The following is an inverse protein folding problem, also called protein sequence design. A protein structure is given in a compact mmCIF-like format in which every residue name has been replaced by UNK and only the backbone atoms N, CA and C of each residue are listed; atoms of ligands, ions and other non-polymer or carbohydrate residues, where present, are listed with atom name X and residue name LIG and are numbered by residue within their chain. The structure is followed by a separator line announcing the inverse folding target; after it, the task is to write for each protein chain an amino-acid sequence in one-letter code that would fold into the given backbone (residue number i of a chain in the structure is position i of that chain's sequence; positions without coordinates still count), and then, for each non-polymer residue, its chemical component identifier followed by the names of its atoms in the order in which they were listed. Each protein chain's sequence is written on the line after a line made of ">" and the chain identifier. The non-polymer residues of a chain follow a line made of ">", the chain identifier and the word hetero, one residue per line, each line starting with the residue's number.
data_IF_500267492153
#
_entry.id   IF_500267492153
#
_cell.length_a   1.000
_cell.length_b   1.000
_cell.length_c   1.000
_cell.angle_alpha   90.00
_cell.angle_beta   90.00
_cell.angle_gamma   90.00
#
_symmetry.space_group_name_H-M   'P 1'
#
loop_
_entity.id
_entity.type
_entity.pdbx_description
1 polymer ?
#
# COMPACT_ATOMS: atom_id res chain seq x y z
N UNK A 1 13.08 -9.51 11.53
CA UNK A 1 12.36 -8.17 11.50
C UNK A 1 10.61 -8.81 11.89
N UNK A 2 10.09 -9.11 11.50
CA UNK A 2 8.84 -9.96 11.86
C UNK A 2 8.73 -10.37 13.11
N UNK A 3 9.83 -11.40 13.86
CA UNK A 3 9.93 -11.68 14.81
C UNK A 3 10.12 -10.58 16.24
N UNK A 4 10.94 -9.50 15.89
CA UNK A 4 10.78 -8.66 16.81
C UNK A 4 9.67 -7.89 17.07
N UNK A 5 8.76 -7.21 16.01
CA UNK A 5 7.18 -6.81 15.90
C UNK A 5 6.63 -7.55 16.48
N UNK A 6 6.22 -8.98 16.09
CA UNK A 6 5.45 -9.73 16.96
C UNK A 6 5.56 -9.56 18.31
N UNK A 7 6.99 -9.60 18.93
CA UNK A 7 6.79 -9.41 20.23
C UNK A 7 6.98 -8.35 20.83
N UNK A 8 7.30 -6.88 19.99
CA UNK A 8 6.93 -5.61 20.48
C UNK A 8 5.30 -5.73 20.75
N UNK A 9 4.53 -6.37 19.89
CA UNK A 9 2.65 -6.50 20.01
C UNK A 9 2.16 -6.98 21.03
N UNK A 10 2.81 -8.23 21.40
CA UNK A 10 2.86 -9.20 22.66
C UNK A 10 3.39 -8.06 23.92
N UNK A 11 4.30 -7.25 24.13
CA UNK A 11 4.44 -6.43 25.36
C UNK A 11 3.23 -5.30 25.23
N UNK A 12 2.67 -5.10 24.14
CA UNK A 12 1.63 -3.92 24.51
C UNK A 12 0.74 -4.57 24.85
N UNK A 13 0.46 -5.60 24.28
CA UNK A 13 -0.85 -6.02 24.30
C UNK A 13 -1.12 -6.20 26.21
N UNK A 14 -0.06 -6.65 26.40
CA UNK A 14 -0.52 -6.90 28.11
C UNK A 14 -1.04 -5.28 28.77
N UNK A 15 -1.10 -4.51 28.48
CA UNK A 15 -1.50 -2.92 29.07
C UNK A 15 -2.88 -3.31 28.61
N UNK A 16 -4.05 -2.85 29.23
CA UNK A 16 -5.21 -2.52 28.95
C UNK A 16 -5.74 -2.00 27.84
N UNK A 17 -6.50 -2.00 26.99
CA UNK A 17 -7.14 -1.82 25.65
C UNK A 17 -6.85 -0.22 25.46
N UNK A 18 -7.38 0.80 26.52
CA UNK A 18 -7.80 1.81 26.54
C UNK A 18 -6.61 2.60 26.66
N UNK A 19 -5.36 2.32 26.78
CA UNK A 19 -4.02 2.72 27.09
C UNK A 19 -2.78 2.39 25.95
N UNK A 20 -3.60 1.76 24.44
CA UNK A 20 -2.36 1.39 22.94
C UNK A 20 -3.13 1.59 21.85
N UNK A 21 -2.82 2.38 20.94
CA UNK A 21 -3.45 2.21 19.85
C UNK A 21 -1.96 1.20 18.76
N UNK A 22 -2.23 -0.02 18.02
CA UNK A 22 -1.32 -0.79 17.43
C UNK A 22 -1.83 -0.50 15.93
N UNK A 23 -0.95 0.12 15.09
CA UNK A 23 -1.42 0.94 13.71
C UNK A 23 -0.46 -0.76 12.95
N UNK A 24 -1.20 -1.51 12.49
CA UNK A 24 -0.58 -2.34 10.89
C UNK A 24 -0.64 -1.78 9.48
N UNK A 25 0.45 -1.99 8.78
CA UNK A 25 0.18 -0.90 7.36
C UNK A 25 0.80 -2.27 6.44
N UNK A 26 0.14 -2.03 5.72
CA UNK A 26 0.19 -2.89 4.16
C UNK A 26 1.51 -2.09 3.64
N UNK A 27 1.68 -2.82 2.43
CA UNK A 27 2.28 -2.19 1.06
C UNK A 27 2.01 -0.56 0.94
N UNK A 28 2.93 0.67 1.45
CA UNK A 28 2.70 2.27 1.05
C UNK A 28 3.04 2.46 -0.33
N UNK A 29 2.05 3.07 -0.97
CA UNK A 29 2.45 3.43 -2.34
C UNK A 29 2.18 5.11 -2.22
N UNK A 30 3.29 5.47 -3.16
CA UNK A 30 2.61 7.35 -3.39
C UNK A 30 3.79 7.48 -4.44
N UNK A 31 3.75 8.48 -5.29
CA UNK A 31 4.29 9.00 -6.57
C UNK A 31 5.54 9.04 -6.22
N UNK A 32 6.24 9.23 -4.81
CA UNK A 32 7.79 9.45 -4.77
C UNK A 32 8.16 8.37 -3.56
N UNK A 33 7.21 6.72 -3.30
CA UNK A 33 7.44 5.71 -2.66
C UNK A 33 8.45 4.93 -3.94
N UNK A 34 9.65 4.63 -3.21
CA UNK A 34 10.73 3.83 -3.41
C UNK A 34 10.09 3.55 -5.04
N UNK A 35 8.90 2.01 -4.88
CA UNK A 35 8.38 1.40 -5.60
C UNK A 35 8.66 1.84 -6.70
N UNK A 36 7.68 2.82 -6.73
CA UNK A 36 7.25 3.66 -7.95
C UNK A 36 8.25 4.69 -8.53
N UNK A 37 9.31 5.08 -7.85
CA UNK A 37 10.67 5.59 -8.47
C UNK A 37 11.52 4.40 -9.39
N UNK A 38 11.45 3.60 -8.57
CA UNK A 38 12.10 2.28 -9.52
C UNK A 38 11.36 2.14 -10.41
N UNK A 39 10.25 1.96 -10.42
CA UNK A 39 9.05 1.40 -11.94
C UNK A 39 9.68 2.62 -12.98
N UNK A 40 9.62 3.87 -12.53
CA UNK A 40 10.02 4.96 -13.59
C UNK A 40 11.40 4.91 -14.17
N UNK A 41 12.63 4.63 -13.34
CA UNK A 41 13.87 4.55 -13.52
C UNK A 41 14.10 3.04 -14.67
N UNK A 42 13.14 2.27 -14.17
CA UNK A 42 13.37 1.12 -15.32
C UNK A 42 12.52 1.26 -16.90
N UNK A 43 11.57 2.22 -16.75
CA UNK A 43 11.61 2.77 -17.85
C UNK A 43 12.39 3.63 -18.51
N UNK A 44 13.09 4.76 -18.03
CA UNK A 44 13.87 5.55 -18.15
C UNK A 44 15.15 4.69 -18.52
N UNK A 45 15.97 3.55 -18.38
CA UNK A 45 17.35 3.15 -18.34
C UNK A 45 17.13 1.82 -18.72
N UNK A 46 15.47 1.30 -19.41
CA UNK A 46 15.21 0.07 -20.23
C UNK A 46 15.73 -0.96 -19.28
N UNK A 47 15.17 -0.82 -18.42
CA UNK A 47 15.89 -1.97 -17.25
C UNK A 47 14.61 -2.74 -16.66
N UNK A 48 15.24 -3.89 -16.05
CA UNK A 48 13.84 -4.83 -15.73
C UNK A 48 13.20 -4.26 -14.18
N UNK A 49 11.92 -4.58 -14.31
CA UNK A 49 11.22 -4.39 -13.10
C UNK A 49 10.59 -5.79 -12.74
N UNK A 50 10.70 -5.97 -11.50
CA UNK A 50 10.07 -7.46 -10.79
C UNK A 50 8.57 -7.33 -10.51
N UNK A 51 8.14 -8.17 -11.47
CA UNK A 51 6.60 -8.44 -10.75
C UNK A 51 6.45 -9.77 -10.26
N UNK A 52 5.16 -10.01 -9.46
CA UNK A 52 4.92 -11.47 -8.87
C UNK A 52 3.59 -11.87 -9.18
N UNK A 53 3.26 -12.40 -10.33
CA UNK A 53 2.38 -12.51 -11.14
C UNK A 53 1.23 -13.36 -9.52
N UNK A 54 1.94 -14.06 -9.41
CA UNK A 54 0.71 -14.94 -8.20
C UNK A 54 0.56 -14.32 -6.99
N UNK A 55 1.22 -13.09 -6.66
CA UNK A 55 1.14 -12.14 -5.37
C UNK A 55 0.12 -11.20 -5.51
N UNK A 56 -1.18 -11.62 -4.51
CA UNK A 56 -1.97 -10.90 -4.27
C UNK A 56 -2.04 -10.14 -3.22
N UNK A 57 -1.86 -8.34 -3.09
CA UNK A 57 -1.49 -7.57 -2.16
C UNK A 57 -2.62 -6.59 -2.09
N UNK A 58 -2.63 -5.96 -0.21
CA UNK A 58 -3.39 -4.81 -0.46
C UNK A 58 -2.56 -4.12 -0.20
N UNK A 59 -2.85 -2.67 -0.54
CA UNK A 59 -2.01 -1.01 -0.14
C UNK A 59 -2.48 -0.25 0.80
N UNK A 60 -2.35 0.55 0.99
CA UNK A 60 -2.45 2.22 0.89
C UNK A 60 -1.58 3.14 0.44
N UNK A 61 -1.82 4.40 0.96
CA UNK A 61 -1.23 5.95 0.55
C UNK A 61 -0.80 6.45 1.77
N UNK A 62 0.47 7.07 1.94
CA UNK A 62 0.94 7.95 2.96
C UNK A 62 -0.33 9.28 2.97
N UNK A 63 -0.85 10.00 2.17
CA UNK A 63 -1.97 10.11 3.08
C UNK A 63 -3.33 9.74 3.50
N UNK A 64 -3.87 8.88 3.18
CA UNK A 64 -4.87 8.32 3.63
C UNK A 64 -4.76 7.83 4.92
N UNK A 65 -3.39 6.71 4.98
CA UNK A 65 -3.14 7.09 6.14
C UNK A 65 -2.95 7.84 7.45
N UNK A 66 -2.23 9.11 6.92
CA UNK A 66 -2.06 9.99 7.92
C UNK A 66 -3.45 10.86 8.15
N UNK A 67 -4.35 10.89 7.25
CA UNK A 67 -5.98 11.00 8.17
C UNK A 67 -7.08 10.07 8.49
N UNK A 68 -6.41 8.76 8.17
CA UNK A 68 -6.95 7.76 9.51
C UNK A 68 -6.26 7.99 10.13
N UNK A 69 -5.15 7.37 10.73
CA UNK A 69 -4.50 8.05 11.86
C UNK A 69 -4.55 9.27 12.96
N UNK A 70 -5.05 10.61 12.07
CA UNK A 70 -5.69 11.76 12.72
C UNK A 70 -6.98 11.42 13.19
N UNK A 71 -7.72 10.66 12.25
CA UNK A 71 -9.13 10.36 12.89
C UNK A 71 -9.37 9.24 14.45
N UNK A 72 -8.13 8.33 14.38
CA UNK A 72 -8.36 7.63 15.33
C UNK A 72 -7.39 8.41 16.52
N UNK A 73 -7.31 9.25 16.37
CA UNK A 73 -6.64 9.90 17.42
C UNK A 73 -7.26 10.95 18.41
N UNK A 74 -8.28 11.43 17.21
CA UNK A 74 -8.94 12.65 17.44
C UNK A 74 -10.70 12.14 18.33
N UNK A 75 -10.60 10.76 17.93
CA UNK A 75 -11.70 9.75 18.15
C UNK A 75 -11.70 9.23 19.49
N UNK A 76 -9.97 9.37 20.11
CA UNK A 76 -9.77 8.54 21.32
C UNK A 76 -9.81 6.94 20.43
N UNK A 77 -9.83 6.44 19.26
CA UNK A 77 -9.62 4.86 19.19
C UNK A 77 -9.30 4.53 20.00
N UNK A 78 -9.18 3.10 20.07
CA UNK A 78 -8.27 2.34 21.16
C UNK A 78 -7.76 0.53 20.53
N UNK A 79 -7.05 0.12 20.53
CA UNK A 79 -6.56 -1.19 20.01
C UNK A 79 -5.80 -1.50 18.62
N UNK A 80 -6.24 -2.67 18.20
CA UNK A 80 -5.81 -2.85 16.96
C UNK A 80 -6.25 -2.61 15.52
N UNK A 81 -5.51 -1.55 14.82
CA UNK A 81 -6.29 -1.11 13.49
C UNK A 81 -4.98 -1.60 12.44
N UNK A 82 -5.70 -2.26 11.01
CA UNK A 82 -5.59 -2.56 9.61
C UNK A 82 -5.61 -1.40 8.88
N UNK A 83 -4.58 -0.95 9.03
CA UNK A 83 -4.61 0.51 7.94
C UNK A 83 -4.45 0.01 6.27
N UNK A 84 -5.31 -0.87 5.75
CA UNK A 84 -4.77 -1.26 4.18
C UNK A 84 -6.35 -1.06 3.60
N UNK A 85 -5.95 -1.59 2.30
CA UNK A 85 -6.75 -1.50 1.22
C UNK A 85 -8.16 -2.18 1.55
N UNK A 86 -9.37 -2.07 1.13
CA UNK A 86 -10.52 -2.62 1.06
C UNK A 86 -10.69 -3.53 0.04
N UNK A 87 -9.72 -3.41 -0.78
CA UNK A 87 -9.92 -4.46 -1.71
C UNK A 87 -8.25 -5.02 -1.87
N UNK A 88 -8.40 -6.08 -2.82
CA UNK A 88 -6.76 -6.58 -3.00
C UNK A 88 -6.77 -6.81 -4.81
N UNK A 89 -5.39 -6.86 -5.14
CA UNK A 89 -4.96 -6.86 -6.27
C UNK A 89 -4.11 -7.84 -6.47
N UNK A 90 -3.34 -8.45 -7.85
CA UNK A 90 -2.18 -9.17 -8.06
C UNK A 90 -1.34 -8.06 -8.61
N UNK A 91 -0.33 -8.71 -8.00
CA UNK A 91 0.99 -7.24 -7.80
C UNK A 91 1.19 -6.98 -9.65
N UNK A 92 0.95 -7.92 -9.98
CA UNK A 92 1.28 -7.73 -11.44
C UNK A 92 0.25 -6.80 -12.38
N UNK A 93 -1.12 -7.18 -12.06
CA UNK A 93 -2.11 -6.17 -12.24
C UNK A 93 -1.69 -4.77 -11.87
N UNK A 94 -1.35 -4.35 -10.81
CA UNK A 94 -1.42 -3.17 -9.55
C UNK A 94 -0.45 -2.26 -10.61
N UNK A 95 0.65 -2.90 -10.74
CA UNK A 95 1.96 -2.84 -11.46
C UNK A 95 1.94 -2.32 -13.54
N UNK A 96 0.84 -2.97 -14.30
CA UNK A 96 1.04 -3.25 -15.54
C UNK A 96 -0.13 -1.64 -15.70
N UNK A 97 -1.19 -1.63 -14.47
CA UNK A 97 -1.96 -0.30 -14.24
C UNK A 97 -1.23 0.88 -14.40
N UNK A 98 -0.74 0.52 -13.13
CA UNK A 98 0.58 1.89 -12.99
C UNK A 98 1.20 2.46 -13.83
N UNK A 99 1.99 1.60 -14.64
CA UNK A 99 2.66 1.78 -16.23
C UNK A 99 1.99 2.50 -17.27
N UNK A 100 0.95 1.52 -17.22
CA UNK A 100 -0.05 2.53 -18.13
C UNK A 100 -0.88 4.07 -18.11
N UNK A 101 -0.92 4.18 -16.63
CA UNK A 101 -1.42 5.42 -16.57
C UNK A 101 -0.70 6.51 -16.39
N UNK A 102 1.15 6.11 -15.96
CA UNK A 102 1.99 6.81 -16.11
C UNK A 102 2.45 7.19 -17.72
N UNK A 103 2.11 6.59 -18.90
CA UNK A 103 2.61 6.26 -19.70
C UNK A 103 3.66 5.91 -20.23
N UNK A 104 4.47 5.06 -19.20
CA UNK A 104 6.10 4.72 -19.42
C UNK A 104 5.68 3.63 -20.31
N UNK A 105 6.90 3.71 -20.98
CA UNK A 105 7.44 3.33 -22.28
C UNK A 105 8.73 2.25 -21.82
N UNK A 106 8.83 0.88 -23.02
CA UNK A 106 10.06 0.39 -22.48
C UNK A 106 10.67 -0.30 -20.88
N UNK A 107 9.63 -0.63 -20.37
CA UNK A 107 9.64 -1.04 -19.25
C UNK A 107 9.98 -2.82 -19.29
N UNK A 108 10.84 -2.79 -18.57
CA UNK A 108 10.81 -5.21 -19.26
C UNK A 108 10.62 -5.56 -17.84
N UNK A 109 9.25 -6.27 -18.01
CA UNK A 109 8.70 -6.81 -16.63
C UNK A 109 9.18 -8.26 -16.63
N UNK A 110 9.93 -8.57 -15.26
CA UNK A 110 10.10 -9.84 -14.96
C UNK A 110 9.20 -10.76 -14.26
N UNK A 111 8.72 -11.37 -14.34
CA UNK A 111 7.94 -12.38 -14.09
C UNK A 111 8.19 -13.69 -13.05
N UNK A 112 8.40 -13.41 -11.84
CA UNK A 112 8.76 -14.01 -10.28
C UNK A 112 7.83 -14.89 -9.70
N UNK A 113 7.63 -15.85 -10.12
CA UNK A 113 6.43 -17.25 -9.29
C UNK A 113 7.37 -17.46 -8.21
N UNK A 114 6.69 -17.87 -7.29
CA UNK A 114 7.12 -18.31 -5.79
C UNK A 114 6.60 -19.65 -5.75
N UNK A 115 5.17 -19.86 -6.40
CA UNK A 115 4.60 -20.83 -6.01
C UNK A 115 4.03 -20.78 -7.18
N UNK A 116 3.02 -22.11 -7.48
CA UNK A 116 2.06 -22.34 -8.39
C UNK A 116 0.94 -22.23 -7.88
N UNK A 117 0.41 -21.40 -6.34
CA UNK A 117 -0.47 -21.08 -6.47
C UNK A 117 -0.66 -19.59 -6.25
N UNK A 118 -1.69 -18.48 -5.70
CA UNK A 118 -1.34 -17.59 -5.33
C UNK A 118 -1.55 -17.34 -3.89
N UNK A 119 -0.35 -16.41 -3.72
CA UNK A 119 0.43 -16.31 -2.37
C UNK A 119 -0.53 -14.78 -2.02
N UNK A 120 -0.36 -14.49 -0.58
CA UNK A 120 -1.68 -13.55 -0.28
C UNK A 120 -0.64 -12.84 0.55
N UNK A 121 0.07 -11.08 0.62
CA UNK A 121 0.63 -9.86 0.91
C UNK A 121 -0.52 -9.50 1.14
N UNK A 122 -1.91 -9.28 2.14
CA UNK A 122 -2.70 -8.83 2.76
C UNK A 122 -3.77 -8.72 3.82
N UNK A 123 -3.46 -8.06 4.02
CA UNK A 123 -4.66 -7.52 5.33
C UNK A 123 -5.76 -7.12 5.03
N UNK A 124 -6.70 -7.16 5.35
CA UNK A 124 -7.74 -6.57 5.09
C UNK A 124 -8.78 -6.03 6.19
N UNK A 125 -9.18 -5.02 6.46
CA UNK A 125 -9.64 -4.14 7.75
C UNK A 125 -10.63 -5.68 7.91
N UNK A 126 -10.48 -5.73 9.16
CA UNK A 126 -11.29 -6.90 10.15
C UNK A 126 -12.94 -6.39 10.11
N UNK A 127 -12.69 -4.97 10.68
CA UNK A 127 -13.84 -4.42 11.28
C UNK A 127 -14.20 -3.26 10.40
N UNK A 128 -15.20 -3.05 10.23
CA UNK A 128 -15.15 -1.42 9.77
C UNK A 128 -15.25 -0.45 10.65
N UNK A 129 -14.39 -0.27 11.35
CA UNK A 129 -13.91 1.21 12.53
C UNK A 129 -14.11 2.74 11.94
N UNK A 130 -14.09 2.31 10.43
CA UNK A 130 -13.42 3.47 9.85
C UNK A 130 -14.90 4.39 9.07
N UNK A 131 -14.83 5.37 9.51
CA UNK A 131 -16.42 5.77 8.26
C UNK A 131 -15.98 5.28 7.13
N UNK A 132 -16.93 5.35 6.06
CA UNK A 132 -16.64 5.20 4.56
C UNK A 132 -15.60 6.27 3.76
N UNK A 133 -15.43 7.78 4.51
CA UNK A 133 -14.42 8.51 3.70
C UNK A 133 -13.26 8.30 4.35
N UNK A 134 -12.97 7.36 4.85
CA UNK A 134 -11.84 7.42 5.42
C UNK A 134 -11.08 5.58 4.81
N UNK A 135 -12.08 5.09 4.37
CA UNK A 135 -11.39 4.28 3.41
C UNK A 135 -10.68 4.14 2.15
N UNK A 136 -9.89 3.36 1.62
CA UNK A 136 -9.37 3.30 0.03
C UNK A 136 -9.53 2.10 -0.62
N UNK A 137 -9.29 1.87 -1.70
CA UNK A 137 -9.67 1.28 -2.80
C UNK A 137 -8.46 1.27 -3.67
N UNK A 138 -7.77 0.52 -4.50
CA UNK A 138 -6.87 0.51 -5.30
C UNK A 138 -7.25 1.45 -6.85
N UNK A 139 -8.12 1.81 -7.11
CA UNK A 139 -8.82 2.67 -7.95
C UNK A 139 -8.24 4.15 -7.29
N UNK A 140 -8.43 4.48 -6.22
CA UNK A 140 -7.81 5.54 -5.11
C UNK A 140 -6.47 5.56 -5.39
N UNK A 141 -5.52 4.31 -4.95
CA UNK A 141 -3.97 4.75 -4.79
C UNK A 141 -3.60 4.49 -6.07
N UNK A 142 -3.73 3.91 -7.12
CA UNK A 142 -3.26 4.08 -8.70
C UNK A 142 -3.59 5.31 -8.72
N UNK A 143 -4.85 6.30 -8.77
CA UNK A 143 -4.92 7.41 -9.00
C UNK A 143 -4.19 8.48 -8.75
N UNK A 144 -3.82 8.27 -7.22
CA UNK A 144 -2.55 8.88 -6.29
C UNK A 144 -1.64 8.87 -6.58
N UNK A 145 -0.86 7.85 -7.23
CA UNK A 145 0.24 7.44 -7.72
C UNK A 145 0.59 8.20 -9.24
N UNK A 146 -0.64 8.51 -9.79
CA UNK A 146 -0.16 9.54 -10.83
C UNK A 146 -0.46 11.05 -11.20
N UNK A 147 -1.49 11.07 -10.04
CA UNK A 147 -1.87 12.49 -10.22
C UNK A 147 -0.82 13.56 -9.89
N UNK A 148 -0.02 13.21 -9.00
CA UNK A 148 1.22 14.29 -8.41
C UNK A 148 2.04 14.59 -10.12
N UNK A 149 2.36 13.25 -10.79
CA UNK A 149 2.78 13.55 -12.27
C UNK A 149 1.92 14.70 -12.87
N UNK A 150 0.94 14.48 -12.88
CA UNK A 150 -0.14 15.28 -13.67
C UNK A 150 0.27 16.89 -13.72
N UNK A 151 -0.23 17.23 -12.31
CA UNK A 151 0.13 18.38 -11.76
C UNK A 151 1.65 18.94 -11.45
N UNK A 152 2.62 18.18 -11.47
CA UNK A 152 4.39 18.77 -11.99
C UNK A 152 4.12 19.03 -13.70
N UNK A 153 3.70 18.15 -14.30
CA UNK A 153 3.49 18.86 -15.90
C UNK A 153 2.65 19.97 -15.86
N UNK A 154 1.77 20.41 -16.12
CA UNK A 154 0.44 21.49 -16.00
C UNK A 154 1.46 22.77 -15.02
N UNK A 155 2.78 22.42 -13.90
CA UNK A 155 3.00 23.61 -13.32
C UNK A 155 4.70 24.19 -14.49
N UNK A 156 5.02 23.41 -15.57
CA UNK A 156 5.96 23.23 -16.51
C UNK A 156 5.12 24.20 -17.43
#
# INVERSE_FOLDING_TARGET
>A
AGKYKIKQEKAIKKLPSSKYVILRLPIVLGVNSPTIVQLKEASKYNAEFEIFPNLVVSANTINKIAQQIHYIINKNLEGIFHLSSNDMIHHSELFYEITDKLGLKNVIFKKIYSSNKDSYLAILPKQNLLPKNYKITFNQIISDCVLQEAIDSVKE
#
